data_IF_340206304134
#
_entry.id   IF_340206304134
#
_cell.length_a   1.000
_cell.length_b   1.000
_cell.length_c   1.000
_cell.angle_alpha   90.00
_cell.angle_beta   90.00
_cell.angle_gamma   90.00
#
_symmetry.space_group_name_H-M   'P 1'
#
loop_
_entity.id
_entity.type
_entity.pdbx_description
1 polymer ?
#
# COMPACT_ATOMS: atom_id res chain seq x y z
N UNK A 1 21.36 1.04 -18.03
CA UNK A 1 22.52 -0.06 -17.12
C UNK A 1 22.17 0.08 -15.85
N UNK A 2 21.69 -0.59 -15.33
CA UNK A 2 21.36 -0.69 -14.36
C UNK A 2 22.28 -1.42 -13.17
N UNK A 3 22.76 -0.56 -12.36
CA UNK A 3 23.92 -0.96 -11.16
C UNK A 3 23.57 -2.11 -10.10
N UNK A 4 23.97 -3.27 -10.33
CA UNK A 4 23.86 -3.89 -9.73
C UNK A 4 24.52 -3.83 -8.09
N UNK A 5 23.65 -2.88 -7.33
CA UNK A 5 24.38 -2.68 -6.39
C UNK A 5 24.37 -3.77 -5.40
N UNK A 6 25.06 -3.85 -4.43
CA UNK A 6 26.44 -5.78 -3.96
C UNK A 6 24.62 -6.03 -2.97
N UNK A 7 23.84 -6.84 -2.73
CA UNK A 7 22.54 -7.02 -1.99
C UNK A 7 22.59 -7.10 -1.12
N UNK A 8 22.61 -6.31 -0.22
CA UNK A 8 22.65 -6.42 1.48
C UNK A 8 21.35 -6.95 1.87
N UNK A 9 21.12 -8.32 1.55
CA UNK A 9 20.01 -9.27 2.14
C UNK A 9 20.01 -9.02 3.51
N UNK A 10 19.05 -8.62 3.90
CA UNK A 10 18.84 -8.74 5.54
C UNK A 10 18.93 -9.86 6.24
N UNK A 11 19.68 -10.63 7.26
CA UNK A 11 19.89 -11.42 7.96
C UNK A 11 18.55 -12.37 8.16
N UNK A 12 18.59 -13.43 7.32
CA UNK A 12 16.62 -14.42 7.29
C UNK A 12 16.22 -14.01 6.29
N UNK A 13 16.34 -13.51 5.12
CA UNK A 13 15.95 -13.57 3.82
C UNK A 13 17.01 -14.22 2.57
N UNK A 14 16.01 -14.42 1.71
CA UNK A 14 16.63 -14.62 0.29
C UNK A 14 16.63 -13.46 -0.95
N UNK A 15 15.92 -12.92 -0.84
CA UNK A 15 16.18 -11.19 -1.06
C UNK A 15 15.69 -9.91 -0.43
N UNK A 16 16.56 -9.10 -1.41
CA UNK A 16 16.19 -7.67 -0.55
C UNK A 16 14.87 -7.15 -1.19
N UNK A 17 13.75 -7.11 -0.01
CA UNK A 17 12.99 -6.63 -0.49
C UNK A 17 12.40 -5.09 -0.61
N UNK A 18 13.68 -4.51 -0.48
CA UNK A 18 14.12 -2.98 -0.94
C UNK A 18 14.44 -2.75 -1.93
N UNK A 19 14.71 -3.75 -3.18
CA UNK A 19 15.24 -3.73 -4.02
C UNK A 19 14.56 -2.79 -4.87
N UNK A 20 15.08 -1.74 -5.86
CA UNK A 20 14.28 -1.41 -6.98
C UNK A 20 13.62 -1.79 -8.27
N UNK A 21 14.14 -3.21 -8.40
CA UNK A 21 14.01 -4.24 -9.21
C UNK A 21 12.43 -4.50 -8.96
N UNK A 22 11.69 -4.57 -7.01
CA UNK A 22 10.53 -5.01 -6.68
C UNK A 22 9.85 -3.92 -6.31
N UNK A 23 10.48 -2.39 -6.29
CA UNK A 23 9.80 -1.05 -6.09
C UNK A 23 9.26 -0.48 -7.21
N UNK A 24 9.83 -1.08 -8.73
CA UNK A 24 9.17 -0.40 -9.68
C UNK A 24 7.38 -0.87 -10.40
N UNK A 25 7.56 -2.24 -10.14
CA UNK A 25 6.41 -2.87 -10.72
C UNK A 25 5.28 -2.45 -9.74
N UNK A 26 5.89 -2.30 -8.03
CA UNK A 26 5.06 -2.04 -7.04
C UNK A 26 4.08 -0.23 -7.25
N UNK A 27 4.82 0.42 -7.80
CA UNK A 27 4.84 2.01 -7.87
C UNK A 27 3.91 2.13 -9.30
N UNK A 28 3.84 0.92 -10.28
CA UNK A 28 3.10 1.44 -11.11
C UNK A 28 1.73 1.00 -11.16
N UNK A 29 1.97 -0.25 -10.43
CA UNK A 29 0.68 -0.96 -9.90
C UNK A 29 -0.53 -0.09 -8.45
N UNK A 30 0.54 0.76 -8.27
CA UNK A 30 -0.31 1.69 -7.28
C UNK A 30 -0.77 2.73 -8.34
N UNK A 31 0.03 3.47 -8.62
CA UNK A 31 -0.39 4.47 -10.12
C UNK A 31 -1.80 4.09 -10.57
N UNK A 32 -1.75 2.83 -11.13
CA UNK A 32 -2.85 2.27 -12.25
C UNK A 32 -4.06 2.25 -11.04
N UNK A 33 -3.83 1.56 -9.66
CA UNK A 33 -4.98 1.97 -8.68
C UNK A 33 -5.08 2.89 -8.66
N UNK A 34 -4.20 4.32 -8.55
CA UNK A 34 -4.45 5.96 -8.52
C UNK A 34 -5.69 6.29 -8.90
N UNK A 35 -5.38 6.15 -10.29
CA UNK A 35 -5.86 6.61 -11.80
C UNK A 35 -7.49 5.75 -11.61
N UNK A 36 -7.57 4.53 -11.41
CA UNK A 36 -8.85 4.07 -11.14
C UNK A 36 -9.56 4.29 -10.01
N UNK A 37 -8.75 4.64 -8.96
CA UNK A 37 -9.91 5.06 -8.20
C UNK A 37 -10.21 7.06 -7.99
N UNK A 38 -9.03 7.52 -8.69
CA UNK A 38 -9.06 9.21 -9.23
C UNK A 38 -10.61 8.85 -10.16
N UNK A 39 -10.38 8.01 -11.30
CA UNK A 39 -11.79 8.11 -12.32
C UNK A 39 -13.05 7.66 -11.31
N UNK A 40 -13.37 6.94 -10.70
CA UNK A 40 -14.07 6.25 -9.81
C UNK A 40 -14.47 7.21 -8.99
N UNK A 41 -13.91 8.04 -8.04
CA UNK A 41 -14.30 9.45 -7.44
C UNK A 41 -14.86 10.76 -8.03
N UNK A 42 -13.78 10.89 -9.32
CA UNK A 42 -14.28 12.05 -9.94
C UNK A 42 -16.24 11.33 -10.68
N UNK A 43 -16.49 10.16 -11.15
CA UNK A 43 -17.78 9.72 -11.46
C UNK A 43 -19.01 10.10 -9.86
N UNK A 44 -18.50 9.74 -9.04
CA UNK A 44 -18.99 10.11 -7.87
C UNK A 44 -19.36 11.60 -7.37
N UNK A 45 -18.13 12.19 -7.46
CA UNK A 45 -18.41 13.77 -7.51
C UNK A 45 -19.14 14.68 -9.30
N UNK A 46 -20.06 13.90 -9.60
CA UNK A 46 -20.62 14.02 -10.92
C UNK A 46 -19.96 14.75 -11.66
N UNK A 47 -18.53 15.05 -11.73
CA UNK A 47 -17.83 15.19 -12.70
C UNK A 47 -18.32 14.53 -14.35
N UNK A 48 -18.25 13.14 -14.36
CA UNK A 48 -18.80 12.01 -15.45
C UNK A 48 -20.21 11.82 -15.08
N UNK A 49 -20.71 11.79 -16.20
CA UNK A 49 -22.37 11.03 -15.95
C UNK A 49 -22.38 9.61 -16.56
N UNK A 50 -21.14 8.71 -16.69
CA UNK A 50 -21.14 7.49 -16.72
C UNK A 50 -19.71 7.10 -16.67
N UNK A 51 -20.04 5.92 -15.92
CA UNK A 51 -18.86 5.07 -15.54
C UNK A 51 -18.67 3.64 -16.55
N UNK A 52 -17.16 3.11 -16.54
CA UNK A 52 -16.83 2.48 -17.60
C UNK A 52 -16.74 1.29 -16.64
N UNK A 53 -18.02 0.19 -17.47
CA UNK A 53 -17.89 -1.24 -16.76
C UNK A 53 -17.77 -2.52 -17.86
N UNK A 54 -16.44 -3.17 -17.85
CA UNK A 54 -16.37 -3.99 -18.82
C UNK A 54 -17.00 -5.50 -18.61
N UNK A 55 -17.38 -5.82 -17.05
CA UNK A 55 -17.86 -7.03 -17.12
C UNK A 55 -19.34 -7.40 -16.33
N UNK A 56 -19.77 -6.05 -16.02
CA UNK A 56 -21.00 -5.55 -15.55
C UNK A 56 -21.44 -4.99 -15.73
N UNK A 57 -21.36 -4.04 -16.70
CA UNK A 57 -22.26 -3.16 -17.53
C UNK A 57 -22.61 -2.11 -16.47
N UNK A 58 -24.18 -1.83 -15.75
CA UNK A 58 -24.80 -0.67 -14.97
C UNK A 58 -24.42 -1.62 -13.78
N UNK A 59 -23.80 -2.34 -13.44
CA UNK A 59 -23.12 -2.75 -12.24
C UNK A 59 -21.97 -1.61 -11.29
N UNK A 60 -21.13 -1.16 -11.89
CA UNK A 60 -20.29 -0.26 -11.31
C UNK A 60 -20.68 0.57 -10.81
N UNK A 61 -22.05 1.34 -11.53
CA UNK A 61 -22.78 2.39 -11.74
C UNK A 61 -24.06 2.09 -10.10
N UNK A 62 -24.49 0.93 -10.08
CA UNK A 62 -25.52 1.01 -8.73
C UNK A 62 -24.36 0.89 -7.73
N UNK A 63 -23.10 0.40 -7.48
CA UNK A 63 -22.15 0.23 -6.53
C UNK A 63 -21.81 1.91 -5.68
N UNK A 64 -21.22 2.60 -6.91
CA UNK A 64 -21.00 3.78 -6.86
C UNK A 64 -22.00 4.64 -6.26
N UNK A 65 -23.28 4.72 -6.81
CA UNK A 65 -24.76 5.13 -5.88
C UNK A 65 -25.41 4.31 -5.18
N UNK A 66 -25.01 3.29 -4.82
CA UNK A 66 -25.85 2.71 -3.27
C UNK A 66 -25.57 3.44 -2.01
N UNK A 67 -26.48 3.36 -1.32
CA UNK A 67 -26.82 3.70 0.31
C UNK A 67 -25.06 3.64 0.72
N UNK A 68 -24.36 2.46 0.76
CA UNK A 68 -23.28 2.48 1.62
C UNK A 68 -22.02 3.57 1.11
N UNK A 69 -21.62 3.94 -0.25
CA UNK A 69 -21.54 4.87 -0.67
C UNK A 69 -21.78 6.31 -0.13
N UNK A 70 -22.93 6.78 -0.51
CA UNK A 70 -23.42 7.59 0.19
C UNK A 70 -23.47 8.40 1.46
N UNK A 71 -23.36 7.46 2.48
CA UNK A 71 -23.40 7.65 4.15
C UNK A 71 -21.76 8.23 4.20
N UNK A 72 -20.82 7.86 3.46
CA UNK A 72 -19.99 8.48 3.66
C UNK A 72 -19.46 9.87 3.23
N UNK A 73 -19.21 10.68 3.99
CA UNK A 73 -19.14 12.70 3.24
C UNK A 73 -18.18 12.87 2.46
N UNK A 74 -17.03 11.72 2.53
CA UNK A 74 -15.99 11.71 1.21
C UNK A 74 -16.25 10.62 0.38
N UNK A 75 -16.60 10.38 -0.97
CA UNK A 75 -16.44 9.79 -1.94
C UNK A 75 -15.10 8.69 -1.80
N UNK A 76 -15.90 7.24 -0.83
CA UNK A 76 -14.79 6.46 -1.07
C UNK A 76 -13.44 5.88 -1.66
N UNK A 77 -14.29 6.53 -3.04
CA UNK A 77 -12.94 5.91 -3.91
C UNK A 77 -12.11 7.01 -3.96
N UNK A 78 -11.99 8.47 -3.45
CA UNK A 78 -11.13 9.37 -2.98
C UNK A 78 -10.71 9.02 -1.65
N UNK A 79 -11.01 8.15 -0.81
CA UNK A 79 -9.91 7.68 -0.18
C UNK A 79 -9.16 6.66 -0.12
N UNK A 80 -9.50 6.23 -0.96
CA UNK A 80 -8.73 5.13 -1.91
C UNK A 80 -7.65 5.34 -2.70
N UNK A 81 -8.25 6.72 -3.60
CA UNK A 81 -6.72 7.39 -4.23
C UNK A 81 -6.06 7.80 -3.30
N UNK A 82 -6.34 8.18 -2.01
CA UNK A 82 -5.32 8.74 -1.20
C UNK A 82 -4.11 8.13 -0.37
N UNK A 83 -4.83 6.43 -0.14
CA UNK A 83 -3.96 5.45 0.07
C UNK A 83 -2.90 4.93 -0.99
N UNK A 84 -3.60 5.19 -2.53
CA UNK A 84 -2.59 4.84 -3.69
C UNK A 84 -1.61 5.80 -3.86
N UNK A 85 -2.16 7.23 -3.25
CA UNK A 85 -0.79 8.36 -3.45
C UNK A 85 -0.19 7.65 -2.64
N UNK A 86 -0.45 7.68 -1.42
CA UNK A 86 0.42 7.60 -0.12
C UNK A 86 1.67 6.03 -0.97
N UNK A 87 0.83 5.14 -1.17
CA UNK A 87 1.76 3.53 -1.20
C UNK A 87 3.07 4.44 -2.73
N UNK A 88 2.06 4.91 -3.60
CA UNK A 88 3.13 5.24 -4.93
C UNK A 88 4.54 6.40 -4.08
N UNK A 89 4.22 7.45 -3.17
CA UNK A 89 5.22 8.48 -2.43
C UNK A 89 5.95 7.28 -1.38
N UNK A 90 5.29 6.18 -1.10
CA UNK A 90 6.25 5.29 -0.24
C UNK A 90 7.07 4.52 -1.12
N UNK A 91 6.61 4.36 -2.45
CA UNK A 91 7.37 3.17 -3.00
C UNK A 91 8.08 4.32 -3.59
N UNK A 92 8.16 5.44 -3.65
CA UNK A 92 9.62 6.30 -4.66
C UNK A 92 10.51 6.93 -3.67
N UNK A 93 9.89 7.21 -2.26
CA UNK A 93 10.74 7.41 -1.57
C UNK A 93 12.05 6.38 -0.18
N UNK A 94 13.10 6.74 -0.78
CA UNK A 94 14.10 6.45 0.03
C UNK A 94 15.08 4.97 -0.83
N UNK A 95 15.86 5.10 -0.51
CA UNK A 95 16.93 4.28 -0.88
C UNK A 95 16.98 2.69 -0.62
N UNK A 96 17.58 2.02 -1.17
CA UNK A 96 17.39 0.36 -0.73
C UNK A 96 17.93 -0.20 0.92
N UNK A 97 18.35 0.67 1.14
CA UNK A 97 18.46 1.03 3.14
C UNK A 97 17.58 1.49 3.65
N UNK A 98 15.96 1.48 3.42
CA UNK A 98 14.98 2.49 3.80
C UNK A 98 14.50 1.78 5.25
N UNK A 99 14.81 0.10 5.36
CA UNK A 99 14.41 -0.85 6.49
C UNK A 99 15.25 -0.45 8.07
N UNK A 100 16.23 0.08 7.72
CA UNK A 100 17.48 0.60 8.50
C UNK A 100 17.77 2.06 9.24
N UNK A 101 17.58 2.97 7.92
CA UNK A 101 17.75 4.61 8.24
C UNK A 101 16.45 4.90 8.09
N UNK A 102 14.95 4.86 7.76
CA UNK A 102 13.99 5.18 8.22
C UNK A 102 12.62 4.15 8.56
N UNK A 103 13.31 3.24 9.80
CA UNK A 103 11.87 1.91 10.23
C UNK A 103 10.61 2.63 10.52
N UNK A 104 10.93 3.88 11.33
CA UNK A 104 9.55 4.62 11.59
C UNK A 104 8.93 4.33 10.32
N UNK A 105 9.50 4.64 8.92
CA UNK A 105 8.00 4.96 8.12
C UNK A 105 7.85 3.61 7.50
N UNK A 106 8.42 2.78 7.75
CA UNK A 106 8.39 1.45 7.10
C UNK A 106 7.18 1.06 7.75
N UNK A 107 7.40 0.98 9.12
CA UNK A 107 6.71 0.63 10.52
C UNK A 107 5.55 1.54 10.17
N UNK A 108 4.98 3.01 10.39
CA UNK A 108 4.11 3.53 9.78
C UNK A 108 3.08 3.29 8.97
N UNK A 109 4.01 2.90 7.52
CA UNK A 109 3.23 2.68 6.22
C UNK A 109 2.89 1.62 6.33
N UNK A 110 3.36 0.26 6.91
CA UNK A 110 2.99 -0.92 6.81
C UNK A 110 1.33 -1.61 7.88
N UNK A 111 1.92 -0.52 8.59
CA UNK A 111 0.35 -0.56 10.30
C UNK A 111 -0.37 0.50 9.31
N UNK A 112 -0.27 1.21 7.78
CA UNK A 112 -1.28 1.84 7.77
C UNK A 112 -1.86 0.96 6.43
N UNK A 113 -0.98 0.53 5.53
CA UNK A 113 -1.60 -0.64 4.19
C UNK A 113 -2.51 -1.30 5.08
N UNK A 114 -2.09 -2.08 6.16
CA UNK A 114 -3.33 -3.06 6.47
C UNK A 114 -4.52 -3.22 6.79
N UNK A 115 -4.99 -1.99 7.55
CA UNK A 115 -6.39 -1.44 7.56
C UNK A 115 -7.37 -0.87 6.41
N UNK A 116 -5.92 -0.48 5.76
CA UNK A 116 -6.51 0.64 4.46
C UNK A 116 -7.08 -1.26 3.91
N UNK A 117 -5.98 -2.12 3.56
CA UNK A 117 -6.35 -3.29 2.38
C UNK A 117 -7.47 -3.94 3.14
N UNK A 118 -7.31 -4.24 4.29
CA UNK A 118 -8.42 -4.88 5.22
C UNK A 118 -9.55 -4.26 4.90
N UNK A 119 -10.06 -2.90 5.31
CA UNK A 119 -11.57 -2.77 4.73
C UNK A 119 -11.77 -2.41 3.20
N UNK A 120 -10.72 -2.48 1.93
CA UNK A 120 -10.93 -2.70 0.91
C UNK A 120 -11.83 -4.08 0.55
N UNK A 121 -10.80 -5.18 1.15
CA UNK A 121 -11.41 -6.32 0.91
C UNK A 121 -13.20 -6.56 1.56
N UNK A 122 -13.59 -5.86 2.89
CA UNK A 122 -14.72 -5.85 3.19
C UNK A 122 -16.04 -4.98 2.55
N UNK A 123 -15.30 -4.02 1.88
CA UNK A 123 -16.38 -3.40 0.96
C UNK A 123 -16.65 -4.51 -0.38
N UNK A 124 -15.50 -5.28 -0.87
CA UNK A 124 -15.58 -6.29 -1.94
C UNK A 124 -16.80 -6.91 -1.65
N UNK A 125 -16.47 -7.62 -0.38
CA UNK A 125 -17.43 -8.44 -0.02
C UNK A 125 -19.05 -7.91 0.26
N UNK A 126 -19.16 -6.85 0.56
CA UNK A 126 -20.16 -6.17 0.90
C UNK A 126 -21.15 -5.86 -0.26
N UNK A 127 -20.34 -5.67 -1.17
CA UNK A 127 -21.07 -4.98 -3.29
C UNK A 127 -21.94 -6.33 -3.06
N UNK A 128 -21.63 -7.58 -3.44
CA UNK A 128 -23.08 -8.33 -3.59
C UNK A 128 -23.59 -8.87 -2.83
N UNK A 129 -23.86 -8.99 -1.47
CA UNK A 129 -24.42 -9.13 -0.33
C UNK A 129 -25.59 -7.75 0.32
N UNK A 130 -25.21 -6.63 -0.29
CA UNK A 130 -25.84 -5.51 0.07
C UNK A 130 -26.31 -4.57 -1.12
N UNK A 131 -25.37 -4.75 -1.97
CA UNK A 131 -26.21 -3.80 -3.03
C UNK A 131 -26.46 -4.86 -4.61
N UNK A 132 -26.45 -6.19 -4.69
CA UNK A 132 -26.38 -7.31 -5.47
C UNK A 132 -25.74 -6.90 -6.94
N UNK A 133 -24.84 -6.22 -7.49
CA UNK A 133 -24.10 -5.78 -8.45
C UNK A 133 -22.21 -6.74 -7.59
N UNK A 134 -21.98 -6.43 -8.92
CA UNK A 134 -20.63 -6.32 -8.99
C UNK A 134 -19.86 -5.02 -9.53
N UNK A 135 -18.40 -4.12 -9.09
CA UNK A 135 -17.92 -3.54 -9.76
C UNK A 135 -16.38 -3.81 -10.20
N UNK A 136 -15.94 -3.92 -11.35
CA UNK A 136 -15.17 -4.27 -11.78
C UNK A 136 -13.77 -3.61 -11.54
N UNK A 137 -13.95 -2.11 -11.56
CA UNK A 137 -13.05 -1.14 -11.33
C UNK A 137 -12.48 -1.38 -9.68
N UNK A 138 -13.54 -1.80 -8.69
CA UNK A 138 -13.25 -1.63 -7.53
C UNK A 138 -12.56 -3.51 -7.10
N UNK A 139 -13.13 -4.26 -8.13
CA UNK A 139 -12.25 -5.60 -7.84
C UNK A 139 -10.71 -5.43 -8.34
N UNK A 140 -10.62 -4.50 -9.18
CA UNK A 140 -9.73 -4.66 -10.09
C UNK A 140 -8.18 -3.51 -8.95
N UNK A 141 -9.08 -2.69 -8.17
CA UNK A 141 -8.30 -1.94 -6.84
C UNK A 141 -8.17 -2.98 -5.73
N UNK A 142 -9.24 -3.60 -5.71
CA UNK A 142 -8.69 -4.55 -4.46
C UNK A 142 -7.72 -5.66 -4.02
N UNK A 143 -7.61 -5.80 -5.84
CA UNK A 143 -6.65 -6.81 -6.19
C UNK A 143 -5.35 -6.30 -6.43
N UNK A 144 -5.40 -5.28 -6.88
CA UNK A 144 -4.04 -4.36 -6.62
C UNK A 144 -3.38 -4.11 -5.38
N UNK A 145 -4.31 -3.69 -3.93
CA UNK A 145 -4.43 -3.49 -2.97
C UNK A 145 -3.51 -4.73 -1.94
N UNK A 146 -4.10 -6.14 -2.59
CA UNK A 146 -3.88 -7.16 -1.76
C UNK A 146 -2.30 -7.71 -2.45
N UNK A 147 -2.25 -7.61 -3.61
CA UNK A 147 -0.66 -7.67 -4.10
C UNK A 147 0.40 -6.77 -3.54
N UNK A 148 -0.07 -5.52 -3.00
CA UNK A 148 0.42 -4.18 -2.20
C UNK A 148 1.14 -5.18 -0.94
N UNK A 149 0.05 -5.41 0.52
CA UNK A 149 0.10 -6.37 1.22
C UNK A 149 1.24 -6.65 1.60
N UNK A 150 1.74 -7.53 0.30
CA UNK A 150 2.84 -8.73 0.70
C UNK A 150 4.17 -8.02 0.88
N UNK A 151 4.84 -7.17 -0.17
CA UNK A 151 5.81 -6.39 -0.08
C UNK A 151 6.13 -5.51 1.29
N UNK A 152 4.56 -4.67 1.63
CA UNK A 152 4.74 -4.10 2.41
C UNK A 152 4.72 -4.46 3.69
N UNK A 153 4.27 -5.46 4.68
CA UNK A 153 4.66 -6.73 5.33
C UNK A 153 6.08 -7.45 5.39
N UNK A 154 6.40 -7.45 4.20
CA UNK A 154 8.04 -7.77 4.56
C UNK A 154 8.86 -6.95 4.54
N UNK A 155 8.53 -5.51 4.75
CA UNK A 155 9.56 -4.37 4.92
C UNK A 155 9.27 -4.51 6.41
N UNK A 156 7.94 -4.39 6.93
CA UNK A 156 7.78 -4.39 8.12
C UNK A 156 8.30 -5.05 9.30
N UNK A 157 8.27 -6.47 8.71
CA UNK A 157 8.58 -7.25 9.09
C UNK A 157 10.24 -7.42 9.27
N UNK A 158 10.95 -6.71 8.31
CA UNK A 158 12.71 -6.52 8.37
C UNK A 158 12.91 -5.93 8.98
N UNK A 159 11.82 -4.41 9.36
CA UNK A 159 12.33 -3.71 10.20
C UNK A 159 11.84 -3.83 11.90
N UNK A 160 10.90 -5.17 11.96
CA UNK A 160 10.87 -5.41 13.75
C UNK A 160 12.04 -5.86 13.79
N UNK A 161 12.44 -6.81 12.80
CA UNK A 161 13.59 -8.19 13.23
C UNK A 161 14.99 -6.96 13.49
N UNK A 162 15.18 -6.16 12.59
CA UNK A 162 15.92 -5.17 13.12
C UNK A 162 16.10 -4.51 14.35
N UNK A 163 15.25 -3.81 15.03
CA UNK A 163 14.03 -3.13 16.25
C UNK A 163 14.49 -4.44 17.48
N UNK A 164 14.21 -5.78 16.98
CA UNK A 164 14.54 -6.74 17.75
C UNK A 164 15.97 -7.00 18.05
N UNK A 165 17.10 -7.05 17.29
CA UNK A 165 18.67 -7.33 17.63
C UNK A 165 18.91 -5.93 18.13
N UNK A 166 18.64 -4.91 17.83
CA UNK A 166 19.05 -3.68 18.24
C UNK A 166 18.57 -3.47 20.01
N UNK A 167 17.69 -4.13 20.36
CA UNK A 167 16.85 -4.50 21.75
C UNK A 167 17.59 -5.58 22.29
N UNK A 168 18.04 -6.99 21.62
CA UNK A 168 18.96 -7.97 22.13
C UNK A 168 20.58 -7.07 22.69
N UNK A 169 20.75 -6.51 21.27
CA UNK A 169 22.47 -5.94 21.46
C UNK A 169 22.45 -4.84 22.44
N UNK A 170 21.25 -4.50 23.52
CA UNK A 170 21.57 -3.51 24.69
C UNK A 170 21.75 -2.64 24.03
N UNK A 171 21.45 -2.06 23.18
CA UNK A 171 21.33 -0.51 22.41
C UNK A 171 19.79 0.50 22.44
N UNK A 172 19.74 1.29 22.73
CA UNK A 172 18.51 2.04 22.61
C UNK A 172 17.16 1.86 21.37
N UNK A 173 16.20 1.00 21.67
CA UNK A 173 16.00 0.98 20.32
C UNK A 173 14.79 2.20 19.81
N UNK A 174 14.49 3.43 20.79
CA UNK A 174 14.17 4.68 20.46
C UNK A 174 14.85 5.49 19.57
N UNK A 175 16.42 5.30 19.75
CA UNK A 175 17.16 5.97 18.91
C UNK A 175 17.46 5.24 17.23
N UNK A 176 17.35 3.88 17.13
CA UNK A 176 17.36 3.28 16.32
C UNK A 176 16.09 3.18 15.59
N UNK A 177 14.70 3.35 16.65
CA UNK A 177 13.75 3.73 15.58
C UNK A 177 13.60 4.84 14.63
N UNK A 178 14.30 5.72 15.22
CA UNK A 178 14.38 7.40 14.48
C UNK A 178 15.88 7.29 13.29
N UNK A 179 16.11 6.08 13.28
CA UNK A 179 17.49 5.89 11.67
C UNK A 179 19.22 6.41 12.79
N UNK A 180 19.38 6.32 13.77
CA UNK A 180 20.10 7.20 14.22
C UNK A 180 21.18 6.09 13.59
N UNK A 181 22.71 6.57 13.02
CA UNK A 181 24.22 6.20 12.03
C UNK A 181 24.51 5.24 12.94
N UNK A 182 24.95 5.89 14.25
CA UNK A 182 25.60 5.04 15.20
C UNK A 182 25.24 3.89 15.45
N UNK A 183 23.92 3.62 15.51
CA UNK A 183 23.24 2.03 15.82
C UNK A 183 23.26 1.31 15.22
N UNK A 184 22.79 2.12 13.68
CA UNK A 184 22.46 1.11 12.74
C UNK A 184 24.19 0.58 12.22
N UNK A 185 25.24 0.90 12.45
CA UNK A 185 26.67 0.56 12.22
C UNK A 185 27.13 -0.81 13.04
N UNK A 186 26.44 -0.54 13.96
CA UNK A 186 27.01 -1.33 15.97
C UNK A 186 26.48 -2.96 15.53
N UNK A 187 24.65 -2.82 14.61
CA UNK A 187 24.55 -3.94 15.20
C UNK A 187 24.05 -4.72 14.07
N UNK A 188 25.18 -4.65 12.79
CA UNK A 188 25.61 -4.94 11.39
C UNK A 188 26.57 -6.37 11.48
#
# INVERSE_FOLDING_TARGET
MFKKSPAYIPPAWDYNPSAWEQRIPLAILASIGFLIAVYMGLYQMGVFSTVWDPFFGDGTKQVLTSSIAKDFPIPDAMLGALGYVMDVVSGLIGKTHRWRTMPWMVIVFGIAVGPLGAVSILLVILQPVVVGAWCTLCLTSALISVIMISPAMDELLASLQYLQRVKRSGNPVWKAFWGNKTIINQVD
#
